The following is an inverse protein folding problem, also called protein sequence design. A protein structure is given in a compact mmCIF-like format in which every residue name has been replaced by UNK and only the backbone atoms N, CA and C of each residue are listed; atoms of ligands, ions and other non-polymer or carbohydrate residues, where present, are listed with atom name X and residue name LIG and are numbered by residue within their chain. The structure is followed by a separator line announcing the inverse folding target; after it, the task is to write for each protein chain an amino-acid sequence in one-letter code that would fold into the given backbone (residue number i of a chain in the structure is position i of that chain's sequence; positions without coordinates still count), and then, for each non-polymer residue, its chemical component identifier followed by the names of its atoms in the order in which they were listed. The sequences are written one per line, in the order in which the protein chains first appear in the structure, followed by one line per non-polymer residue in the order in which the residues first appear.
data_IF_900966077647
#
_entry.id   IF_900966077647
#
_cell.length_a   1.000
_cell.length_b   1.000
_cell.length_c   1.000
_cell.angle_alpha   90.00
_cell.angle_beta   90.00
_cell.angle_gamma   90.00
#
_symmetry.space_group_name_H-M   'P 1'
#
loop_
_entity.id
_entity.type
_entity.pdbx_description
1 polymer ?
#
# COMPACT_ATOMS: atom_id res chain seq x y z
N UNK A 1 -0.35 -33.23 6.03
CA UNK A 1 -0.14 -31.44 7.03
C UNK A 1 -0.62 -30.54 5.76
N UNK A 2 -1.95 -29.78 6.40
CA UNK A 2 -2.44 -28.78 5.20
C UNK A 2 -1.38 -27.61 5.40
N UNK A 3 -1.14 -26.56 3.83
CA UNK A 3 0.07 -25.86 4.14
C UNK A 3 -0.52 -24.53 5.21
N UNK A 4 -1.94 -24.37 5.39
CA UNK A 4 -3.10 -23.74 6.10
C UNK A 4 -3.87 -23.98 6.53
N UNK A 5 -3.75 -22.99 7.78
CA UNK A 5 -4.49 -23.78 9.21
C UNK A 5 -6.61 -23.47 8.53
N UNK A 6 -7.10 -24.30 9.18
CA UNK A 6 -9.05 -23.62 9.14
C UNK A 6 -9.32 -22.65 9.60
N UNK A 7 -8.27 -21.16 10.18
CA UNK A 7 -8.92 -20.34 10.64
C UNK A 7 -7.99 -19.57 9.72
N UNK A 8 -7.20 -19.73 8.84
CA UNK A 8 -6.75 -18.97 7.74
C UNK A 8 -7.69 -19.05 6.70
N UNK A 9 -8.09 -19.82 6.43
CA UNK A 9 -9.76 -20.57 5.50
C UNK A 9 -10.81 -19.44 5.59
N UNK A 10 -10.90 -19.69 7.13
CA UNK A 10 -12.21 -18.86 7.46
C UNK A 10 -12.10 -17.24 7.13
N UNK A 11 -11.11 -16.97 7.27
CA UNK A 11 -10.97 -15.47 7.68
C UNK A 11 -10.90 -14.61 5.63
N UNK A 12 -9.93 -15.74 5.31
CA UNK A 12 -10.18 -15.44 3.64
C UNK A 12 -11.52 -15.29 3.19
N UNK A 13 -12.55 -16.40 3.09
CA UNK A 13 -13.64 -16.51 2.91
C UNK A 13 -14.60 -15.25 3.63
N UNK A 14 -14.59 -15.16 4.60
CA UNK A 14 -14.87 -13.51 5.11
C UNK A 14 -14.76 -12.58 4.58
N UNK A 15 -13.25 -12.34 4.06
CA UNK A 15 -13.08 -11.09 2.98
C UNK A 15 -13.42 -11.03 1.79
N UNK A 16 -13.65 -12.38 1.27
CA UNK A 16 -14.13 -12.13 0.00
C UNK A 16 -15.76 -12.43 0.01
N UNK A 17 -16.64 -12.62 1.04
CA UNK A 17 -17.79 -12.11 1.05
C UNK A 17 -18.07 -10.84 0.93
N UNK A 18 -17.16 -10.05 1.89
CA UNK A 18 -17.27 -8.68 2.04
C UNK A 18 -16.62 -7.94 0.81
N UNK A 19 -15.98 -8.57 0.21
CA UNK A 19 -15.64 -7.89 -1.29
C UNK A 19 -16.45 -7.96 -1.91
N UNK A 20 -17.28 -9.18 -2.20
CA UNK A 20 -18.61 -9.89 -3.21
C UNK A 20 -19.65 -8.49 -2.47
N UNK A 21 -20.02 -7.85 -1.43
CA UNK A 21 -21.03 -6.81 -1.12
C UNK A 21 -20.26 -5.58 -1.44
N UNK A 22 -18.62 -5.61 -1.89
CA UNK A 22 -18.35 -4.27 -1.68
C UNK A 22 -18.21 -3.37 -0.57
N UNK A 23 -17.98 -3.72 0.76
CA UNK A 23 -17.79 -3.30 1.67
C UNK A 23 -16.28 -3.71 1.92
N UNK A 24 -15.54 -4.15 1.71
CA UNK A 24 -14.24 -4.95 2.28
C UNK A 24 -13.57 -3.40 1.68
N UNK A 25 -12.72 -2.70 3.14
CA UNK A 25 -11.94 -1.23 2.80
C UNK A 25 -10.56 -1.98 2.60
N UNK A 26 -9.62 -1.31 1.77
CA UNK A 26 -7.93 -1.47 2.56
C UNK A 26 -7.68 -0.78 3.63
N UNK A 27 -6.51 -1.09 4.47
CA UNK A 27 -6.35 -0.39 5.56
C UNK A 27 -6.34 1.48 5.90
N UNK A 28 -4.92 1.55 5.86
CA UNK A 28 -4.91 2.94 6.16
C UNK A 28 -5.40 4.08 5.14
N UNK A 29 -5.59 3.53 3.55
CA UNK A 29 -6.50 4.38 2.60
C UNK A 29 -7.78 4.47 2.61
N UNK A 30 -8.19 3.53 3.34
CA UNK A 30 -9.93 3.06 3.40
C UNK A 30 -10.36 3.18 2.03
N UNK A 31 -9.84 3.17 1.12
CA UNK A 31 -10.54 2.76 -0.41
C UNK A 31 -10.90 1.08 -0.54
N UNK A 32 -11.98 0.94 -1.15
CA UNK A 32 -12.86 -0.03 -1.56
C UNK A 32 -11.99 -1.04 -2.52
N UNK A 33 -11.73 -2.13 -1.67
CA UNK A 33 -10.83 -3.48 -2.46
C UNK A 33 -11.72 -3.97 -3.78
N UNK A 34 -10.47 -3.29 -4.44
CA UNK A 34 -10.99 -3.34 -6.27
C UNK A 34 -10.76 -5.07 -7.19
N UNK A 35 -9.98 -6.06 -6.00
CA UNK A 35 -9.47 -7.38 -6.90
C UNK A 35 -9.44 -8.24 -6.11
N UNK A 36 -9.79 -9.10 -6.26
CA UNK A 36 -9.88 -10.65 -5.56
C UNK A 36 -8.52 -10.73 -5.13
N UNK A 37 -7.51 -10.92 -5.04
CA UNK A 37 -5.99 -11.02 -5.06
C UNK A 37 -5.79 -10.32 -3.81
N UNK A 38 -6.01 -9.01 -3.70
CA UNK A 38 -6.25 -7.83 -2.45
C UNK A 38 -7.02 -8.63 -1.41
N UNK A 39 -8.58 -9.15 -1.85
CA UNK A 39 -8.93 -9.61 -0.19
C UNK A 39 -8.56 -10.86 -0.17
N UNK A 40 -7.80 -11.82 -0.78
CA UNK A 40 -7.34 -13.02 -0.07
C UNK A 40 -5.73 -12.42 0.42
N UNK A 41 -5.30 -11.65 0.42
CA UNK A 41 -4.07 -10.93 0.56
C UNK A 41 -4.72 -10.09 1.99
N UNK A 42 -5.71 -8.87 2.52
CA UNK A 42 -6.18 -9.62 3.57
C UNK A 42 -6.55 -9.81 4.33
N UNK A 43 -7.66 -10.93 3.94
CA UNK A 43 -7.77 -12.31 4.95
C UNK A 43 -6.76 -13.04 5.66
N UNK A 44 -4.87 -13.27 4.76
CA UNK A 44 -4.36 -13.88 4.76
C UNK A 44 -3.17 -13.06 6.16
N UNK A 45 -3.40 -11.69 5.97
CA UNK A 45 -2.67 -10.91 6.53
C UNK A 45 -3.58 -10.85 8.42
N UNK A 46 -4.81 -10.86 8.10
CA UNK A 46 -5.59 -10.81 9.48
C UNK A 46 -5.54 -11.97 10.13
N UNK A 47 -5.18 -13.30 9.53
CA UNK A 47 -5.12 -14.52 9.77
C UNK A 47 -3.99 -14.81 10.64
N UNK A 48 -2.79 -14.25 9.81
CA UNK A 48 -1.61 -13.93 10.51
C UNK A 48 -1.35 -13.45 11.99
N UNK A 49 -2.07 -12.75 12.17
CA UNK A 49 -2.50 -11.27 12.98
C UNK A 49 -3.19 -12.21 14.61
N UNK A 50 -3.68 -12.93 13.61
CA UNK A 50 -4.57 -13.62 14.92
C UNK A 50 -4.12 -15.28 15.10
N UNK A 51 -2.48 -15.39 14.89
CA UNK A 51 -1.61 -16.59 15.12
C UNK A 51 -2.31 -17.59 14.88
N UNK A 52 -3.15 -17.71 13.40
CA UNK A 52 -3.59 -18.49 12.35
C UNK A 52 -2.20 -19.28 11.63
N UNK A 53 -1.79 -20.49 11.68
CA UNK A 53 -0.78 -21.10 10.31
C UNK A 53 -1.09 -20.36 8.89
N UNK A 54 -0.15 -19.80 8.69
CA UNK A 54 -0.14 -19.36 7.29
C UNK A 54 1.59 -19.27 6.37
N UNK A 55 1.87 -20.10 5.65
CA UNK A 55 2.90 -19.92 4.72
C UNK A 55 3.53 -18.63 5.23
N UNK A 56 4.57 -18.44 5.49
CA UNK A 56 5.76 -17.10 4.88
C UNK A 56 5.95 -16.91 2.99
N UNK A 57 5.47 -15.98 2.67
CA UNK A 57 6.12 -15.47 1.53
C UNK A 57 7.93 -15.93 1.35
N UNK A 58 7.82 -16.94 0.38
CA UNK A 58 9.51 -16.95 0.52
C UNK A 58 10.26 -15.77 0.01
N UNK A 59 10.92 -15.64 0.89
CA UNK A 59 11.79 -14.65 0.37
C UNK A 59 12.29 -14.72 -0.76
N UNK A 60 11.84 -13.94 -1.75
CA UNK A 60 13.31 -14.01 -3.02
C UNK A 60 14.33 -13.56 -2.43
N UNK A 61 15.42 -14.13 -2.45
CA UNK A 61 16.75 -13.53 -1.93
C UNK A 61 17.39 -12.18 -2.29
N UNK A 62 17.30 -11.23 -1.55
CA UNK A 62 17.77 -9.74 -1.84
C UNK A 62 18.53 -10.54 -3.02
N UNK A 63 18.28 -10.18 -4.47
CA UNK A 63 18.94 -9.92 -5.37
C UNK A 63 18.87 -8.23 -6.22
N UNK A 64 19.56 -7.61 -5.39
CA UNK A 64 20.35 -5.97 -5.93
C UNK A 64 19.11 -5.02 -6.13
N UNK A 65 19.60 -3.92 -5.35
CA UNK A 65 19.30 -3.21 -5.42
C UNK A 65 19.80 -2.74 -7.36
N UNK A 66 19.07 -1.61 -7.41
CA UNK A 66 19.05 -0.58 -8.65
C UNK A 66 18.54 -1.02 -10.28
N UNK A 67 17.70 -1.17 -10.77
CA UNK A 67 17.16 -1.01 -11.63
C UNK A 67 15.40 -0.54 -12.26
N UNK A 68 16.01 1.42 -12.42
CA UNK A 68 15.16 1.72 -13.39
C UNK A 68 13.76 2.14 -13.06
N UNK A 69 13.72 2.83 -12.61
CA UNK A 69 13.04 4.50 -12.73
C UNK A 69 13.06 5.26 -13.81
N UNK A 70 13.36 4.55 -14.77
CA UNK A 70 13.42 4.99 -15.94
C UNK A 70 11.94 4.48 -17.07
N UNK A 71 11.04 5.67 -17.85
CA UNK A 71 9.87 5.01 -18.33
C UNK A 71 9.03 4.95 -17.36
N UNK A 72 8.22 6.22 -17.03
CA UNK A 72 7.20 6.54 -18.94
C UNK A 72 7.51 8.20 -18.34
N UNK A 73 8.22 8.55 -19.31
CA UNK A 73 7.51 10.08 -20.08
C UNK A 73 5.93 9.90 -20.30
N UNK A 74 4.99 10.78 -19.73
CA UNK A 74 3.64 10.85 -19.76
C UNK A 74 4.17 12.86 -20.15
N UNK A 75 4.02 13.07 -21.51
CA UNK A 75 4.11 14.02 -21.64
C UNK A 75 2.57 14.95 -21.77
N UNK A 76 2.56 16.46 -21.79
CA UNK A 76 1.73 17.34 -21.37
C UNK A 76 0.85 17.15 -20.51
N UNK A 77 -0.25 18.47 -19.80
CA UNK A 77 -0.13 19.73 -20.65
C UNK A 77 0.34 20.63 -19.25
N UNK A 78 0.61 22.65 -19.88
CA UNK A 78 1.37 22.89 -19.43
C UNK A 78 0.63 24.12 -18.16
N UNK A 79 1.47 24.04 -16.89
CA UNK A 79 0.97 25.28 -15.88
C UNK A 79 1.77 26.15 -15.84
N UNK A 80 1.21 27.05 -16.83
CA UNK A 80 1.84 28.56 -16.81
C UNK A 80 1.64 28.93 -15.77
N UNK A 81 3.15 30.23 -15.16
CA UNK A 81 3.33 30.91 -14.06
C UNK A 81 3.49 30.94 -12.66
N UNK A 82 4.52 31.04 -11.94
CA UNK A 82 5.14 32.24 -12.11
C UNK A 82 6.65 32.03 -11.64
N UNK A 83 7.49 32.81 -11.98
CA UNK A 83 8.74 32.83 -11.66
C UNK A 83 8.63 34.18 -10.54
N UNK A 84 9.72 34.06 -9.54
CA UNK A 84 10.02 35.09 -8.69
C UNK A 84 9.68 34.50 -7.04
N UNK A 85 11.15 34.84 -6.28
CA UNK A 85 12.69 34.90 -6.67
C UNK A 85 13.21 34.43 -5.04
N UNK A 86 14.41 33.63 -5.66
CA UNK A 86 15.32 32.96 -4.34
C UNK A 86 16.33 34.78 -4.09
N UNK A 87 16.32 34.87 -2.85
CA UNK A 87 17.03 35.56 -2.02
C UNK A 87 16.65 35.82 -0.62
N UNK A 88 17.17 34.88 0.64
CA UNK A 88 18.27 35.31 0.79
C UNK A 88 18.19 36.33 2.29
N UNK A 89 18.34 36.31 3.57
CA UNK A 89 19.21 37.10 4.54
C UNK A 89 18.47 37.62 5.82
N UNK A 90 19.06 37.71 6.66
CA UNK A 90 18.65 38.93 8.12
C UNK A 90 17.26 38.60 8.70
N UNK A 91 17.60 37.95 10.16
CA UNK A 91 18.16 38.75 10.84
C UNK A 91 17.44 39.80 11.64
N UNK A 92 17.21 39.45 13.18
CA UNK A 92 16.58 40.64 14.30
C UNK A 92 15.47 41.16 13.77
N UNK A 93 14.90 41.82 14.70
CA UNK A 93 14.63 41.64 16.26
C UNK A 93 13.19 42.37 16.86
N UNK A 94 12.95 42.89 18.10
CA UNK A 94 12.43 43.23 19.15
C UNK A 94 10.99 43.97 18.77
N UNK A 95 10.28 43.41 19.91
CA UNK A 95 9.52 44.10 20.54
C UNK A 95 8.24 45.52 20.16
N UNK A 96 6.99 45.17 20.02
CA UNK A 96 5.91 46.08 21.69
C UNK A 96 4.99 45.46 21.67
#
# INVERSE_FOLDING_TARGET
MAKYSKGAGKKVEKAMHEKKEGTLKSGRSGRKVKSRKQAIAIGLSEARKEGARVPKKKSATKKSAAKKRATTARKKSPGKKKSAGKRTTRKKSTSR
#
